data_IF_443498316426
#
_entry.id   IF_443498316426
#
_cell.length_a   1.000
_cell.length_b   1.000
_cell.length_c   1.000
_cell.angle_alpha   90.00
_cell.angle_beta   90.00
_cell.angle_gamma   90.00
#
_symmetry.space_group_name_H-M   'P 1'
#
loop_
_entity.id
_entity.type
_entity.pdbx_description
1 polymer ?
#
# COMPACT_ATOMS: atom_id res chain seq x y z
N UNK A 1 24.22 18.08 15.70
CA UNK A 1 22.52 17.71 16.05
C UNK A 1 22.22 16.51 16.29
N UNK A 2 21.32 16.53 17.31
CA UNK A 2 21.36 15.18 17.89
C UNK A 2 20.44 14.57 17.52
N UNK A 3 20.46 13.73 16.65
CA UNK A 3 19.60 12.13 16.42
C UNK A 3 18.32 12.03 17.34
N UNK A 4 16.85 12.16 16.76
CA UNK A 4 15.95 11.81 17.71
C UNK A 4 15.91 10.21 17.84
N UNK A 5 15.74 9.62 18.81
CA UNK A 5 15.38 8.82 19.13
C UNK A 5 14.42 8.55 19.23
N UNK A 6 13.87 7.76 17.75
CA UNK A 6 12.11 7.31 17.20
C UNK A 6 11.70 6.22 18.36
N UNK A 7 12.82 5.07 18.31
CA UNK A 7 12.40 3.86 19.58
C UNK A 7 11.73 4.32 20.52
N UNK A 8 11.53 5.53 20.90
CA UNK A 8 10.86 6.11 22.34
C UNK A 8 9.50 6.24 21.72
N UNK A 9 9.29 6.37 20.47
CA UNK A 9 7.79 7.05 20.27
C UNK A 9 7.18 5.30 19.97
N UNK A 10 7.61 3.90 20.01
CA UNK A 10 6.43 2.89 20.03
C UNK A 10 7.00 2.09 21.07
N UNK A 11 5.72 2.40 21.80
CA UNK A 11 5.76 1.66 23.39
C UNK A 11 6.66 0.03 23.65
N UNK A 12 6.15 -0.72 22.35
CA UNK A 12 7.06 -1.96 22.30
C UNK A 12 8.20 -2.29 22.57
N UNK A 13 8.80 -1.23 21.60
CA UNK A 13 10.33 -0.67 21.47
C UNK A 13 10.87 -0.38 23.16
N UNK A 14 9.93 0.81 23.33
CA UNK A 14 10.85 1.67 24.54
C UNK A 14 10.28 0.43 26.22
N UNK A 15 9.57 -0.42 26.15
CA UNK A 15 9.31 -1.35 27.06
C UNK A 15 9.89 -2.42 26.98
N UNK A 16 10.89 -3.05 26.05
CA UNK A 16 11.82 -4.27 25.78
C UNK A 16 12.77 -3.85 25.37
N UNK A 17 13.61 -4.65 25.97
CA UNK A 17 15.13 -4.25 25.50
C UNK A 17 15.36 -5.33 24.41
N UNK A 18 14.36 -4.75 23.20
CA UNK A 18 15.01 -5.76 22.34
C UNK A 18 15.48 -4.93 20.80
N UNK A 19 16.20 -5.89 19.90
CA UNK A 19 16.90 -5.08 18.80
C UNK A 19 15.29 -5.40 17.79
N UNK A 20 14.59 -5.03 17.17
CA UNK A 20 14.05 -5.59 16.29
C UNK A 20 13.76 -5.16 14.89
N UNK A 21 14.11 -6.04 14.09
CA UNK A 21 14.37 -6.12 12.77
C UNK A 21 13.70 -6.55 11.73
N UNK A 22 12.56 -7.29 12.24
CA UNK A 22 11.33 -7.68 11.75
C UNK A 22 10.31 -6.94 10.29
N UNK A 23 10.58 -5.98 10.55
CA UNK A 23 9.68 -5.04 10.18
C UNK A 23 8.67 -5.11 8.62
N UNK A 24 9.78 -5.21 8.10
CA UNK A 24 9.04 -5.76 6.61
C UNK A 24 7.84 -7.25 6.54
N UNK A 25 8.02 -7.70 7.73
CA UNK A 25 6.87 -8.75 8.34
C UNK A 25 5.71 -8.07 9.06
N UNK A 26 6.61 -7.21 9.91
CA UNK A 26 5.33 -6.71 11.32
C UNK A 26 5.84 -5.53 11.46
N UNK A 27 5.69 -3.97 11.09
CA UNK A 27 5.81 -3.05 11.59
C UNK A 27 5.26 -2.63 13.17
N UNK A 28 5.95 -2.40 13.69
CA UNK A 28 5.83 -1.63 15.70
C UNK A 28 4.78 -0.61 14.79
N UNK A 29 3.80 -0.25 15.82
CA UNK A 29 2.40 0.51 15.55
C UNK A 29 3.31 1.94 16.91
N UNK A 30 3.53 3.41 16.45
CA UNK A 30 3.94 4.31 17.18
C UNK A 30 2.76 4.60 18.41
N UNK A 31 2.59 4.76 19.53
CA UNK A 31 1.96 4.96 20.89
C UNK A 31 0.99 6.14 20.13
N UNK A 32 0.97 7.05 18.82
CA UNK A 32 0.24 8.11 18.41
C UNK A 32 -0.72 7.50 17.75
N UNK A 33 -0.50 6.40 16.59
CA UNK A 33 -1.37 5.48 16.44
C UNK A 33 -2.47 4.72 16.91
N UNK A 34 -1.92 4.42 17.80
CA UNK A 34 -2.25 3.65 18.88
C UNK A 34 -3.58 4.27 19.73
N UNK A 35 -3.22 5.34 20.27
CA UNK A 35 -3.75 6.45 20.65
C UNK A 35 -5.11 6.65 19.88
N UNK A 36 -4.93 7.09 18.52
CA UNK A 36 -5.98 7.50 17.60
C UNK A 36 -6.89 6.78 17.57
N UNK A 37 -6.67 5.67 17.54
CA UNK A 37 -7.51 3.78 17.04
C UNK A 37 -8.64 3.99 18.74
N UNK A 38 -7.61 4.35 19.12
CA UNK A 38 -8.46 4.19 21.08
C UNK A 38 -9.57 5.42 20.99
N UNK A 39 -9.28 6.60 21.01
CA UNK A 39 -10.30 7.39 20.89
C UNK A 39 -11.18 7.45 19.82
N UNK A 40 -11.17 6.82 18.64
CA UNK A 40 -11.72 6.83 17.72
C UNK A 40 -12.81 5.85 18.27
N UNK A 41 -12.65 4.12 18.64
CA UNK A 41 -13.56 4.10 19.25
C UNK A 41 -14.31 4.27 20.33
N UNK A 42 -13.66 5.16 21.47
CA UNK A 42 -14.01 5.64 22.16
C UNK A 42 -15.53 6.85 22.11
N UNK A 43 -14.91 7.60 21.09
CA UNK A 43 -15.76 8.91 20.58
C UNK A 43 -16.46 8.89 19.50
N UNK A 44 -15.92 8.04 18.73
CA UNK A 44 -16.41 8.46 16.81
C UNK A 44 -17.22 7.04 16.31
N UNK A 45 -17.30 5.75 17.23
CA UNK A 45 -17.07 4.39 16.57
C UNK A 45 -18.70 4.64 16.25
N UNK A 46 -19.06 4.94 14.80
CA UNK A 46 -20.44 4.71 14.27
C UNK A 46 -19.92 4.47 12.67
N UNK A 47 -21.60 4.14 12.16
CA UNK A 47 -21.55 4.03 10.61
C UNK A 47 -20.97 5.33 9.66
N UNK A 48 -19.85 5.37 9.24
CA UNK A 48 -19.77 6.48 8.22
C UNK A 48 -20.48 6.80 6.81
N UNK A 49 -20.83 7.68 6.42
CA UNK A 49 -21.28 7.57 5.22
C UNK A 49 -22.85 7.59 4.96
N UNK A 50 -23.66 6.90 5.84
CA UNK A 50 -24.95 6.46 6.23
C UNK A 50 -25.49 6.56 7.22
N UNK A 51 -25.51 7.46 8.19
CA UNK A 51 -25.94 7.61 9.66
C UNK A 51 -26.41 9.31 9.78
N UNK A 52 -27.48 9.44 9.69
CA UNK A 52 -28.30 10.55 9.97
C UNK A 52 -28.20 11.43 11.21
N UNK A 53 -27.24 10.93 12.35
CA UNK A 53 -27.11 11.36 13.21
C UNK A 53 -25.67 11.51 13.62
N UNK A 54 -25.92 12.33 15.04
CA UNK A 54 -24.12 13.06 15.13
C UNK A 54 -23.27 12.47 14.74
N UNK A 55 -23.15 11.00 15.77
CA UNK A 55 -22.23 10.38 15.68
C UNK A 55 -21.45 9.92 14.00
N UNK A 56 -22.51 9.62 13.47
CA UNK A 56 -22.61 8.85 12.26
C UNK A 56 -22.00 10.05 11.17
N UNK A 57 -22.69 11.28 11.29
CA UNK A 57 -21.65 12.55 10.57
C UNK A 57 -19.86 12.91 11.15
N UNK A 58 -20.15 12.91 12.56
CA UNK A 58 -17.95 12.56 12.84
C UNK A 58 -17.65 11.79 12.76
N UNK A 59 -18.06 10.51 12.71
CA UNK A 59 -17.51 8.96 11.81
C UNK A 59 -17.00 9.31 10.34
N UNK A 60 -17.82 9.99 9.85
CA UNK A 60 -17.89 10.19 8.32
C UNK A 60 -16.84 11.28 8.10
N UNK A 61 -16.75 12.36 8.86
CA UNK A 61 -15.88 13.53 8.74
C UNK A 61 -14.52 12.94 8.95
N UNK A 62 -13.79 11.99 10.69
CA UNK A 62 -12.78 11.21 10.41
C UNK A 62 -12.52 10.73 9.54
N UNK A 63 -13.24 10.00 8.85
CA UNK A 63 -13.05 8.98 7.47
C UNK A 63 -12.48 9.82 6.54
N UNK A 64 -13.49 10.91 5.92
CA UNK A 64 -12.88 11.87 4.73
C UNK A 64 -11.69 12.96 4.99
N UNK A 65 -11.70 12.96 6.41
CA UNK A 65 -10.14 13.96 6.77
C UNK A 65 -8.54 12.58 6.67
N UNK A 66 -8.88 11.73 6.98
CA UNK A 66 -7.95 10.92 7.00
C UNK A 66 -7.63 10.09 5.58
N UNK A 67 -8.90 10.70 4.77
CA UNK A 67 -8.43 10.55 2.94
C UNK A 67 -7.65 11.60 2.86
N UNK A 68 -8.47 12.82 2.65
CA UNK A 68 -7.58 14.38 2.33
C UNK A 68 -6.02 13.77 2.71
N UNK A 69 -5.78 13.77 4.22
CA UNK A 69 -4.21 13.87 4.42
C UNK A 69 -2.98 12.67 3.55
N UNK A 70 -3.97 11.71 3.61
CA UNK A 70 -3.15 10.60 2.36
C UNK A 70 -3.21 11.53 1.18
N UNK A 71 -4.47 11.82 0.42
CA UNK A 71 -4.23 12.71 -0.69
C UNK A 71 -3.32 13.70 -0.84
N UNK A 72 -3.15 14.62 0.31
CA UNK A 72 -1.93 15.27 0.46
C UNK A 72 -0.28 14.62 0.39
N UNK A 73 -0.17 13.91 1.34
CA UNK A 73 0.72 12.93 1.49
C UNK A 73 1.31 12.50 0.27
N UNK A 74 0.78 11.73 -0.46
CA UNK A 74 1.01 11.36 -2.05
C UNK A 74 0.91 12.25 -2.66
N UNK A 75 0.47 13.58 -2.57
CA UNK A 75 -0.06 14.60 -4.31
C UNK A 75 -0.59 14.09 -4.97
N UNK A 76 -1.72 13.33 -4.76
CA UNK A 76 -3.17 12.85 -5.55
C UNK A 76 -3.50 14.59 -5.57
N UNK A 77 -4.35 14.10 -7.12
CA UNK A 77 -5.55 15.82 -7.21
C UNK A 77 -6.51 15.80 -6.79
N UNK A 78 -6.73 14.33 -6.48
CA UNK A 78 -8.39 14.38 -5.72
C UNK A 78 -8.33 13.19 -4.76
N UNK A 79 -9.27 13.18 -3.31
CA UNK A 79 -9.85 12.11 -2.62
C UNK A 79 -10.11 11.10 -3.21
N UNK A 80 -10.42 11.37 -4.27
CA UNK A 80 -11.36 10.16 -5.12
C UNK A 80 -10.57 9.40 -5.86
N UNK A 81 -9.11 9.64 -6.09
CA UNK A 81 -7.88 8.57 -5.98
C UNK A 81 -7.69 7.94 -5.03
N UNK A 82 -7.96 7.77 -3.78
CA UNK A 82 -7.60 7.51 -2.54
C UNK A 82 -8.70 6.05 -2.08
N UNK A 83 -8.07 4.98 -2.32
CA UNK A 83 -8.84 3.76 -2.08
C UNK A 83 -7.71 3.50 -1.01
N UNK A 84 -8.89 2.59 0.16
CA UNK A 84 -8.22 1.77 1.66
C UNK A 84 -8.51 1.23 1.31
N UNK A 85 -7.84 -0.11 1.27
CA UNK A 85 -7.40 -1.69 1.52
C UNK A 85 -7.02 -1.88 2.63
N UNK A 86 -7.27 -3.45 3.21
CA UNK A 86 -6.60 -3.71 4.42
C UNK A 86 -5.25 -3.89 4.19
N UNK A 87 -4.78 -3.93 3.26
CA UNK A 87 -3.08 -4.30 2.74
C UNK A 87 -2.63 -4.16 1.03
N UNK A 88 -1.75 -4.28 1.01
CA UNK A 88 -1.13 -3.92 -0.54
C UNK A 88 -1.15 -5.74 -1.44
N UNK A 89 -1.38 -6.16 -0.44
CA UNK A 89 -1.97 -8.01 -1.44
C UNK A 89 -3.16 -7.21 -1.69
N UNK A 90 -4.74 -6.71 -1.13
CA UNK A 90 -5.65 -6.43 -2.00
C UNK A 90 -5.39 -5.38 -2.64
N UNK A 91 -4.70 -4.08 -2.39
CA UNK A 91 -4.37 -3.12 -3.47
C UNK A 91 -4.23 -3.76 -5.00
N UNK A 92 -3.02 -4.46 -5.04
CA UNK A 92 -2.63 -5.45 -5.86
C UNK A 92 -3.23 -6.06 -6.65
N UNK A 93 -4.11 -6.84 -6.18
CA UNK A 93 -5.57 -7.54 -6.64
C UNK A 93 -6.21 -6.65 -7.54
N UNK A 94 -6.53 -5.56 -6.67
CA UNK A 94 -7.55 -4.74 -6.77
C UNK A 94 -7.22 -4.11 -8.39
N UNK A 95 -6.20 -3.49 -8.60
CA UNK A 95 -5.48 -2.72 -9.96
C UNK A 95 -5.43 -4.18 -11.10
N UNK A 96 -5.02 -5.27 -10.20
CA UNK A 96 -4.92 -6.63 -11.43
C UNK A 96 -6.15 -6.65 -11.89
N UNK A 97 -7.07 -6.67 -11.38
CA UNK A 97 -8.48 -7.34 -11.19
C UNK A 97 -9.56 -6.02 -12.23
N UNK A 98 -9.21 -4.95 -11.47
CA UNK A 98 -10.27 -3.53 -12.04
C UNK A 98 -9.80 -2.89 -13.62
N UNK A 99 -8.18 -2.80 -13.38
CA UNK A 99 -7.58 -2.59 -14.73
C UNK A 99 -6.99 -3.62 -15.22
N UNK A 100 -6.22 -4.31 -15.18
CA UNK A 100 -6.02 -5.38 -16.17
C UNK A 100 -6.77 -5.91 -16.73
N UNK A 101 -7.80 -6.77 -16.08
CA UNK A 101 -8.84 -7.50 -16.71
C UNK A 101 -9.77 -6.87 -17.93
N UNK A 102 -9.78 -5.55 -17.56
CA UNK A 102 -11.12 -4.75 -18.28
C UNK A 102 -9.72 -3.74 -19.70
N UNK A 103 -8.45 -3.75 -19.64
CA UNK A 103 -7.46 -2.84 -20.33
C UNK A 103 -6.50 -3.57 -21.13
N UNK A 104 -6.08 -4.65 -20.64
CA UNK A 104 -5.03 -5.83 -21.15
C UNK A 104 -5.50 -6.65 -21.94
N UNK A 105 -4.95 -6.68 -22.80
CA UNK A 105 -5.49 -7.55 -24.35
C UNK A 105 -4.01 -8.47 -24.87
N UNK A 106 -4.32 -9.13 -25.64
CA UNK A 106 -3.22 -10.17 -26.20
C UNK A 106 -2.33 -9.18 -27.16
N UNK A 107 -0.79 -8.95 -26.91
CA UNK A 107 0.11 -8.43 -27.78
C UNK A 107 0.57 -7.58 -26.24
N UNK A 108 -0.18 -6.91 -25.63
CA UNK A 108 0.47 -6.01 -24.63
C UNK A 108 1.39 -7.16 -23.41
N UNK A 109 2.26 -5.86 -22.44
CA UNK A 109 3.35 -6.94 -21.82
C UNK A 109 3.10 -6.00 -20.40
N UNK A 110 3.34 -6.86 -19.54
CA UNK A 110 3.35 -6.41 -17.84
C UNK A 110 4.61 -6.83 -17.39
N UNK A 111 5.52 -5.64 -17.42
CA UNK A 111 6.50 -5.59 -16.86
C UNK A 111 6.66 -5.68 -15.12
N UNK A 112 7.30 -6.93 -14.42
CA UNK A 112 7.43 -7.17 -13.19
C UNK A 112 9.23 -7.27 -13.05
N UNK A 113 9.77 -6.80 -12.15
CA UNK A 113 10.82 -7.65 -11.65
C UNK A 113 10.74 -8.66 -10.83
N UNK A 114 12.25 -9.73 -11.09
CA UNK A 114 12.39 -10.90 -10.37
C UNK A 114 12.41 -10.92 -8.58
N UNK A 115 12.68 -9.56 -8.33
CA UNK A 115 12.63 -9.92 -6.88
C UNK A 115 11.14 -9.49 -6.24
N UNK A 116 9.86 -9.40 -7.05
CA UNK A 116 8.70 -8.95 -6.11
C UNK A 116 8.30 -10.12 -5.24
N UNK A 117 7.55 -9.30 -4.72
CA UNK A 117 7.16 -10.23 -3.68
C UNK A 117 5.68 -10.97 -4.27
N UNK A 118 5.16 -11.74 -3.85
CA UNK A 118 4.05 -12.67 -4.72
C UNK A 118 3.07 -11.83 -4.77
N UNK A 119 2.89 -11.35 -3.84
CA UNK A 119 1.26 -10.49 -3.94
C UNK A 119 1.63 -9.41 -5.34
N UNK A 120 2.60 -9.15 -5.95
CA UNK A 120 3.02 -8.29 -7.50
C UNK A 120 3.60 -9.46 -8.05
N UNK A 121 3.35 -10.74 -7.90
CA UNK A 121 3.31 -11.50 -9.40
C UNK A 121 2.62 -12.19 -9.89
N UNK A 122 1.52 -12.96 -8.72
CA UNK A 122 0.66 -13.73 -9.04
C UNK A 122 -0.55 -13.09 -9.75
N UNK A 123 -1.09 -11.69 -9.44
CA UNK A 123 -2.25 -11.36 -10.01
C UNK A 123 -1.99 -10.92 -11.25
N UNK A 124 -0.85 -10.53 -11.77
CA UNK A 124 -0.49 -10.04 -13.05
C UNK A 124 -0.60 -11.86 -13.79
N UNK A 125 -0.05 -12.50 -13.27
CA UNK A 125 0.06 -14.07 -13.88
C UNK A 125 -1.23 -14.16 -14.34
N UNK A 126 -2.20 -14.70 -13.41
CA UNK A 126 -3.51 -14.53 -13.45
C UNK A 126 -4.18 -13.64 -14.70
N UNK A 127 -3.96 -12.35 -14.90
CA UNK A 127 -4.74 -11.41 -15.54
C UNK A 127 -3.88 -12.20 -16.84
N UNK A 128 -2.77 -11.91 -17.37
CA UNK A 128 -1.97 -12.66 -18.30
C UNK A 128 -2.46 -13.60 -19.06
N UNK A 129 -3.05 -14.73 -18.31
CA UNK A 129 -3.20 -16.34 -18.62
C UNK A 129 -4.97 -15.61 -19.38
N UNK A 130 -5.25 -14.85 -18.26
CA UNK A 130 -7.47 -14.58 -19.33
C UNK A 130 -6.94 -13.44 -20.22
N UNK A 131 -5.69 -12.89 -20.60
CA UNK A 131 -6.19 -11.73 -21.60
C UNK A 131 -5.42 -12.06 -22.59
N UNK A 132 -4.97 -12.96 -22.61
CA UNK A 132 -3.26 -12.89 -23.45
C UNK A 132 -2.46 -11.65 -23.90
N UNK A 133 -2.07 -11.19 -22.71
CA UNK A 133 -0.79 -10.08 -22.66
C UNK A 133 0.54 -11.11 -22.05
N UNK A 134 1.50 -10.74 -21.90
CA UNK A 134 2.96 -11.05 -21.56
C UNK A 134 3.02 -10.90 -20.35
N UNK A 135 3.82 -11.36 -19.31
CA UNK A 135 4.41 -10.77 -18.05
C UNK A 135 6.21 -11.45 -18.20
N UNK A 136 6.31 -9.97 -18.39
CA UNK A 136 8.44 -10.17 -18.57
C UNK A 136 8.81 -9.72 -17.45
N UNK A 137 9.63 -10.47 -17.35
CA UNK A 137 10.77 -10.42 -15.57
C UNK A 137 11.95 -9.35 -16.14
N UNK A 138 12.21 -8.03 -15.27
CA UNK A 138 13.47 -7.69 -15.54
C UNK A 138 14.39 -8.21 -14.13
N UNK A 139 15.47 -8.90 -14.95
CA UNK A 139 16.39 -9.77 -13.80
C UNK A 139 17.44 -8.46 -13.19
N UNK A 140 18.03 -8.83 -12.19
CA UNK A 140 18.81 -7.93 -10.93
C UNK A 140 19.72 -8.68 -11.13
N UNK A 141 21.05 -7.60 -10.98
CA UNK A 141 22.04 -7.99 -10.41
C UNK A 141 22.50 -8.87 -9.40
N UNK A 142 23.34 -9.64 -8.67
CA UNK A 142 23.55 -10.53 -7.82
C UNK A 142 23.74 -9.56 -6.61
N UNK A 143 24.08 -8.33 -6.91
CA UNK A 143 23.87 -7.03 -5.31
C UNK A 143 22.20 -6.54 -5.45
N UNK A 144 21.62 -7.26 -6.32
CA UNK A 144 20.03 -6.27 -6.19
C UNK A 144 19.93 -5.53 -6.90
N UNK A 145 20.92 -4.79 -7.25
CA UNK A 145 20.82 -3.49 -8.24
C UNK A 145 20.09 -3.84 -9.87
N UNK A 146 19.50 -3.02 -10.25
CA UNK A 146 18.58 -2.96 -11.20
C UNK A 146 19.18 -1.74 -12.00
N UNK A 147 20.24 -1.79 -13.05
CA UNK A 147 20.68 -0.87 -13.86
C UNK A 147 18.94 0.17 -14.80
N UNK A 148 19.73 0.97 -15.31
CA UNK A 148 19.24 1.92 -16.46
C UNK A 148 18.43 1.52 -17.81
N UNK A 149 20.15 0.78 -17.69
CA UNK A 149 20.27 -0.06 -19.33
C UNK A 149 19.52 -1.74 -19.17
N UNK A 150 19.41 -2.23 -18.06
CA UNK A 150 18.50 -3.42 -18.37
C UNK A 150 16.88 -3.26 -18.12
N UNK A 151 16.43 -1.96 -17.40
CA UNK A 151 15.56 -1.48 -17.51
C UNK A 151 14.61 -1.25 -19.00
N UNK A 152 15.86 0.12 -19.73
CA UNK A 152 15.31 -0.14 -21.30
C UNK A 152 15.15 -1.37 -21.92
N UNK A 153 16.10 -2.20 -21.81
CA UNK A 153 16.30 -3.25 -22.69
C UNK A 153 14.62 -4.42 -22.39
N UNK A 154 14.37 -4.08 -21.40
CA UNK A 154 12.90 -4.64 -20.70
C UNK A 154 11.54 -4.47 -21.62
N UNK A 155 11.73 -3.07 -22.13
CA UNK A 155 10.63 -2.19 -22.98
C UNK A 155 10.66 -2.99 -23.94
N UNK A 156 9.63 -3.40 -24.77
CA UNK A 156 9.38 -3.78 -25.96
C UNK A 156 9.40 -2.32 -26.98
N UNK A 157 9.62 -2.56 -28.57
CA UNK A 157 9.04 -1.25 -29.31
C UNK A 157 7.65 -1.18 -29.80
#
# INVERSE_FOLDING_TARGET
>A
MQMKNFKEDFPLLRENPVVYLDSAATAQRPESVINSEMEFYKKCNANPLRGLYDLGFKATECYEQSRETVRKFINARSEREIIFTRNATESLNLVAYSYGMNFLKKGDEILVTVMEHHSNQLPWRVVAEKTGAAVKYIECNPDGTITEEQLKQAFSE
#
